data_IF_393527730864
#
_entry.id   IF_393527730864
#
_cell.length_a   1.000
_cell.length_b   1.000
_cell.length_c   1.000
_cell.angle_alpha   90.00
_cell.angle_beta   90.00
_cell.angle_gamma   90.00
#
_symmetry.space_group_name_H-M   'P 1'
#
loop_
_entity.id
_entity.type
_entity.pdbx_description
1 polymer ?
#
# COMPACT_ATOMS: atom_id res chain seq x y z
N UNK A 1 -26.77 -30.97 -22.14
CA UNK A 1 -25.92 -30.12 -22.30
C UNK A 1 -25.61 -29.46 -20.75
N UNK A 2 -24.25 -29.45 -20.31
CA UNK A 2 -24.02 -29.25 -18.98
C UNK A 2 -23.48 -28.10 -19.14
N UNK A 3 -24.44 -27.26 -18.12
CA UNK A 3 -24.01 -25.73 -17.56
C UNK A 3 -23.05 -26.24 -17.02
N UNK A 4 -21.66 -25.74 -17.54
CA UNK A 4 -20.38 -25.54 -16.96
C UNK A 4 -20.90 -23.86 -16.16
N UNK A 5 -21.18 -23.91 -14.76
CA UNK A 5 -21.46 -22.74 -13.91
C UNK A 5 -19.84 -21.95 -13.48
N UNK A 6 -19.50 -21.59 -14.56
CA UNK A 6 -18.20 -20.79 -14.56
C UNK A 6 -18.48 -20.08 -13.39
N UNK A 7 -17.45 -20.05 -11.73
CA UNK A 7 -18.22 -19.44 -11.03
C UNK A 7 -16.60 -18.52 -11.13
N UNK A 8 -16.88 -17.42 -11.85
CA UNK A 8 -16.39 -16.04 -11.56
C UNK A 8 -15.71 -15.83 -10.42
N UNK A 9 -14.43 -14.67 -10.25
CA UNK A 9 -14.35 -14.30 -9.21
C UNK A 9 -14.01 -12.75 -10.16
N UNK A 10 -14.43 -11.29 -8.95
CA UNK A 10 -14.20 -10.42 -8.89
C UNK A 10 -12.44 -10.17 -9.06
N UNK A 11 -12.00 -9.40 -9.68
CA UNK A 11 -10.72 -8.56 -10.01
C UNK A 11 -10.73 -7.31 -9.73
N UNK A 12 -9.65 -6.83 -9.66
CA UNK A 12 -8.94 -5.91 -10.23
C UNK A 12 -7.78 -5.82 -11.56
N UNK A 13 -7.99 -4.86 -12.38
CA UNK A 13 -7.12 -4.71 -13.87
C UNK A 13 -6.94 -3.33 -13.73
N UNK A 14 -5.05 -3.41 -13.39
CA UNK A 14 -4.57 -2.13 -13.74
C UNK A 14 -3.83 -2.59 -15.57
N UNK A 15 -3.76 -1.79 -16.41
CA UNK A 15 -3.42 -1.90 -17.83
C UNK A 15 -2.96 -0.84 -17.95
N UNK A 16 -1.76 -0.84 -19.22
CA UNK A 16 -1.16 0.17 -19.92
C UNK A 16 -0.31 -0.48 -21.20
N UNK A 17 -0.22 0.57 -22.11
CA UNK A 17 -0.11 0.33 -23.58
C UNK A 17 1.10 1.18 -24.47
N UNK A 18 1.14 2.27 -23.85
CA UNK A 18 2.66 3.47 -23.61
C UNK A 18 3.63 2.68 -23.03
N UNK A 19 5.11 2.97 -23.54
CA UNK A 19 6.27 2.58 -23.34
C UNK A 19 6.83 2.63 -21.76
N UNK A 20 6.09 3.54 -21.23
CA UNK A 20 6.41 4.08 -20.17
C UNK A 20 5.01 3.46 -18.82
N UNK A 21 3.96 3.29 -18.92
CA UNK A 21 3.26 2.40 -18.46
C UNK A 21 3.89 1.12 -18.64
N UNK A 22 4.01 0.71 -19.51
CA UNK A 22 4.60 -0.71 -19.58
C UNK A 22 5.45 -0.83 -18.38
N UNK A 23 7.10 -0.35 -18.52
CA UNK A 23 7.86 -0.73 -17.88
C UNK A 23 7.27 -0.56 -16.30
N UNK A 24 6.95 0.42 -16.08
CA UNK A 24 5.97 0.88 -14.31
C UNK A 24 5.56 -0.18 -14.01
N UNK A 25 4.42 -0.90 -14.85
CA UNK A 25 3.30 -1.91 -14.68
C UNK A 25 4.11 -3.29 -14.72
N UNK A 26 5.11 -3.64 -15.53
CA UNK A 26 6.12 -4.79 -15.46
C UNK A 26 6.59 -4.88 -14.17
N UNK A 27 7.68 -3.72 -13.64
CA UNK A 27 8.33 -3.49 -12.33
C UNK A 27 7.40 -3.73 -11.30
N UNK A 28 6.07 -3.35 -11.52
CA UNK A 28 5.11 -3.57 -9.77
C UNK A 28 4.71 -4.52 -9.87
N UNK A 29 4.47 -5.50 -11.15
CA UNK A 29 4.06 -7.09 -11.35
C UNK A 29 5.59 -8.01 -10.72
N UNK A 30 6.62 -7.42 -10.90
CA UNK A 30 7.95 -7.96 -10.76
C UNK A 30 7.99 -7.74 -8.89
N UNK A 31 7.36 -6.75 -8.06
CA UNK A 31 7.76 -6.28 -6.78
C UNK A 31 6.42 -7.35 -6.06
N UNK A 32 5.48 -7.76 -7.15
CA UNK A 32 4.31 -8.68 -6.28
C UNK A 32 4.54 -10.33 -6.55
N UNK A 33 5.57 -10.68 -7.69
CA UNK A 33 6.32 -12.09 -7.93
C UNK A 33 7.31 -12.06 -7.38
N UNK A 34 7.80 -11.45 -6.61
CA UNK A 34 8.93 -11.60 -5.93
C UNK A 34 9.11 -11.44 -4.27
N UNK A 35 9.13 -9.79 -4.22
CA UNK A 35 9.61 -9.17 -2.78
C UNK A 35 8.21 -8.86 -1.90
N UNK A 36 6.84 -9.36 -2.67
CA UNK A 36 5.59 -9.07 -1.68
C UNK A 36 5.08 -10.62 -1.70
N UNK A 37 5.43 -11.34 -2.14
CA UNK A 37 5.10 -13.05 -2.22
C UNK A 37 4.46 -13.21 -0.57
N UNK A 38 5.28 -13.12 0.32
CA UNK A 38 4.61 -13.48 1.85
C UNK A 38 3.58 -11.91 2.35
N UNK A 39 3.55 -11.31 1.36
CA UNK A 39 2.37 -10.12 2.06
C UNK A 39 1.21 -10.29 1.17
N UNK A 40 1.23 -11.07 0.60
CA UNK A 40 -0.08 -10.92 -0.34
C UNK A 40 -1.37 -11.90 0.28
N UNK A 41 -2.24 -11.17 0.62
CA UNK A 41 -3.83 -11.25 0.52
C UNK A 41 -3.93 -10.78 2.33
N UNK A 42 -2.56 -10.02 2.74
CA UNK A 42 -2.44 -9.73 3.93
C UNK A 42 -2.07 -7.76 4.53
N UNK A 43 -1.05 -7.60 3.69
CA UNK A 43 -0.49 -6.58 3.31
C UNK A 43 -0.90 -6.04 1.64
N UNK A 44 -0.72 -6.39 0.98
CA UNK A 44 -1.21 -6.09 -0.43
C UNK A 44 -2.26 -7.05 -0.46
N UNK A 45 -2.90 -6.63 -2.14
CA UNK A 45 -3.35 -7.52 -2.73
C UNK A 45 -2.71 -9.15 -3.62
N UNK A 46 -3.49 -10.13 -3.22
CA UNK A 46 -3.32 -11.26 -4.43
C UNK A 46 -2.97 -10.79 -5.40
N UNK A 47 -1.76 -11.26 -6.49
CA UNK A 47 -1.43 -11.36 -7.53
C UNK A 47 -2.30 -12.07 -8.32
N UNK A 48 -3.37 -12.40 -9.01
CA UNK A 48 -3.68 -13.10 -10.11
C UNK A 48 -2.66 -13.46 -11.08
N UNK A 49 -2.33 -12.71 -11.74
CA UNK A 49 -1.44 -12.64 -13.11
C UNK A 49 -0.71 -11.90 -13.93
N UNK A 50 -0.29 -11.61 -14.33
CA UNK A 50 0.77 -10.69 -15.52
C UNK A 50 0.05 -11.21 -16.56
N UNK A 51 -0.38 -10.45 -17.50
CA UNK A 51 -0.72 -10.96 -18.95
C UNK A 51 -0.21 -9.61 -20.00
N UNK A 52 1.03 -10.18 -21.00
CA UNK A 52 1.46 -9.30 -22.24
C UNK A 52 1.34 -9.51 -23.49
N UNK A 53 1.31 -9.51 -24.44
CA UNK A 53 1.30 -9.53 -25.48
C UNK A 53 2.83 -10.65 -25.59
N UNK A 54 2.67 -11.46 -26.60
CA UNK A 54 3.72 -12.62 -26.58
C UNK A 54 5.11 -11.83 -27.40
N UNK A 55 5.34 -10.38 -27.14
CA UNK A 55 6.97 -9.76 -28.14
C UNK A 55 8.07 -9.37 -26.67
N UNK A 56 9.11 -10.04 -27.57
CA UNK A 56 10.36 -9.41 -26.73
C UNK A 56 9.99 -8.16 -25.59
N UNK A 57 9.44 -7.28 -26.58
CA UNK A 57 9.34 -5.68 -25.40
C UNK A 57 8.11 -5.60 -26.31
N UNK A 58 7.00 -5.79 -25.12
CA UNK A 58 5.74 -5.74 -24.40
C UNK A 58 5.46 -4.41 -24.77
N UNK A 59 4.33 -4.44 -25.89
CA UNK A 59 3.70 -3.09 -26.11
C UNK A 59 1.93 -2.51 -25.25
N UNK A 60 2.32 -4.00 -24.12
CA UNK A 60 0.86 -3.80 -23.50
C UNK A 60 1.01 -4.85 -22.65
N UNK A 61 0.25 -4.78 -21.21
CA UNK A 61 0.74 -5.06 -19.80
C UNK A 61 -0.54 -4.78 -19.15
N UNK A 62 -1.23 -6.13 -18.66
CA UNK A 62 -2.63 -6.41 -17.72
C UNK A 62 -1.97 -7.11 -16.32
N UNK A 63 -1.95 -6.49 -15.18
CA UNK A 63 -1.82 -6.48 -14.11
C UNK A 63 -3.29 -6.84 -13.33
N UNK A 64 -3.05 -8.16 -13.12
CA UNK A 64 -4.46 -8.67 -12.68
C UNK A 64 -4.51 -8.93 -11.12
N UNK A 65 -5.11 -8.16 -10.48
CA UNK A 65 -5.13 -8.34 -8.41
C UNK A 65 -5.94 -8.98 -7.77
N UNK A 66 -6.63 -9.11 -7.02
CA UNK A 66 -7.35 -9.41 -5.91
C UNK A 66 -8.35 -8.41 -6.09
N UNK A 67 -10.07 -8.62 -6.48
CA UNK A 67 -10.60 -7.52 -6.18
C UNK A 67 -10.96 -6.85 -4.25
N UNK A 68 -10.47 -5.70 -3.92
CA UNK A 68 -10.78 -5.53 -2.73
C UNK A 68 -12.21 -4.70 -2.52
N UNK A 69 -12.52 -5.10 -1.61
CA UNK A 69 -14.05 -4.38 -0.98
C UNK A 69 -14.00 -4.28 -0.27
N UNK A 70 -14.44 -3.08 0.87
CA UNK A 70 -14.54 -2.39 2.37
C UNK A 70 -14.77 -1.87 2.58
N UNK A 71 -15.27 -1.02 4.03
CA UNK A 71 -15.41 0.41 4.62
C UNK A 71 -13.86 0.79 5.15
N UNK A 72 -13.58 2.12 4.91
CA UNK A 72 -12.44 2.56 5.65
C UNK A 72 -12.68 2.79 7.27
N UNK A 73 -11.84 2.27 8.65
CA UNK A 73 -12.78 2.63 9.74
C UNK A 73 -12.79 4.22 9.95
N UNK A 74 -14.44 4.01 10.56
CA UNK A 74 -14.77 5.48 11.30
C UNK A 74 -13.31 6.03 11.89
N UNK A 75 -13.28 5.23 12.74
CA UNK A 75 -12.45 6.02 13.78
C UNK A 75 -10.83 6.50 13.21
N UNK A 76 -10.42 7.43 12.91
CA UNK A 76 -9.25 8.49 12.04
C UNK A 76 -8.33 7.55 12.89
N UNK A 77 -8.06 7.34 14.18
CA UNK A 77 -6.77 6.37 14.94
C UNK A 77 -6.22 5.12 14.88
N UNK A 78 -7.95 4.26 14.75
CA UNK A 78 -7.69 3.26 14.31
C UNK A 78 -6.80 3.24 12.43
N UNK A 79 -7.50 3.87 11.58
CA UNK A 79 -7.09 3.75 10.46
C UNK A 79 -5.46 3.85 10.38
N UNK A 80 -5.04 5.07 11.09
CA UNK A 80 -4.08 5.86 10.92
C UNK A 80 -3.18 4.37 11.73
N UNK A 81 -3.38 3.84 13.02
CA UNK A 81 -2.75 2.53 12.94
C UNK A 81 -2.43 1.35 12.49
N UNK A 82 -3.38 1.20 11.87
CA UNK A 82 -3.59 -0.16 10.52
C UNK A 82 -2.41 0.77 9.58
N UNK A 83 -2.77 1.65 8.86
CA UNK A 83 -1.59 1.94 7.94
C UNK A 83 -0.41 1.95 8.56
N UNK A 84 0.05 2.88 9.59
CA UNK A 84 1.27 2.31 10.16
C UNK A 84 1.68 1.04 10.49
N UNK A 85 0.87 -0.26 10.80
CA UNK A 85 1.34 -1.36 10.79
C UNK A 85 1.69 -2.19 9.56
N UNK A 86 0.35 -1.91 8.43
CA UNK A 86 0.73 -2.13 6.91
C UNK A 86 2.13 -1.66 6.56
N UNK A 87 2.25 -0.61 6.56
CA UNK A 87 3.69 0.44 5.75
C UNK A 87 5.15 -0.46 6.37
N UNK A 88 4.58 -0.70 7.92
CA UNK A 88 5.62 -1.08 8.93
C UNK A 88 6.11 -2.67 8.58
N UNK A 89 5.24 -3.13 8.00
CA UNK A 89 5.45 -4.90 7.54
C UNK A 89 6.28 -5.07 6.05
N UNK A 90 5.21 -3.83 5.22
CA UNK A 90 6.05 -3.74 3.80
C UNK A 90 7.58 -3.39 3.71
N UNK A 91 8.07 -2.65 4.86
CA UNK A 91 9.34 -2.23 4.84
C UNK A 91 10.31 -3.35 5.57
N UNK A 92 9.81 -4.09 6.58
CA UNK A 92 10.39 -5.17 7.01
C UNK A 92 10.25 -6.57 5.56
N UNK A 93 9.61 -6.67 4.77
CA UNK A 93 9.81 -7.41 3.62
C UNK A 93 10.82 -6.61 3.03
N UNK A 94 11.60 -5.40 3.21
CA UNK A 94 12.80 -4.98 2.30
C UNK A 94 12.30 -3.89 1.55
N UNK A 95 10.73 -3.53 0.70
CA UNK A 95 9.99 -2.70 0.18
C UNK A 95 9.90 -1.34 0.70
N UNK A 96 10.18 0.10 0.27
CA UNK A 96 9.67 1.32 0.32
C UNK A 96 8.99 1.46 -1.04
N UNK A 97 7.42 2.57 -0.84
CA UNK A 97 6.41 2.56 -1.65
C UNK A 97 6.79 3.62 -2.56
N UNK A 98 7.30 5.00 -1.93
CA UNK A 98 7.76 6.17 -2.15
C UNK A 98 6.38 6.88 -2.82
N UNK A 99 5.38 6.42 -2.36
CA UNK A 99 3.90 7.23 -3.08
C UNK A 99 3.46 7.30 -1.94
N UNK A 100 3.47 7.09 -0.60
CA UNK A 100 2.51 7.23 0.59
C UNK A 100 2.17 8.70 0.84
N UNK A 101 2.59 9.71 -0.38
CA UNK A 101 2.60 11.24 0.26
C UNK A 101 2.20 11.77 -1.06
N UNK A 102 1.37 13.25 -0.64
CA UNK A 102 0.30 13.41 0.35
C UNK A 102 -0.68 12.51 0.31
N UNK A 103 -1.46 12.23 1.72
CA UNK A 103 -2.27 11.88 2.47
C UNK A 103 -3.86 11.61 1.95
N UNK A 104 -3.91 12.96 0.70
CA UNK A 104 -5.20 13.34 -0.02
C UNK A 104 -6.01 12.41 -0.20
N UNK A 105 -6.83 11.67 0.30
CA UNK A 105 -7.92 10.37 -0.52
C UNK A 105 -7.25 9.24 0.09
N UNK A 106 -6.31 8.85 0.85
CA UNK A 106 -5.58 7.59 1.37
C UNK A 106 -5.33 5.96 0.17
N UNK A 107 -5.03 7.14 -1.09
CA UNK A 107 -5.60 6.24 -2.44
C UNK A 107 -4.42 4.91 -2.44
N UNK A 108 -3.73 4.47 -1.49
CA UNK A 108 -2.82 3.75 -2.05
C UNK A 108 -3.18 2.68 -1.12
N UNK A 109 -3.84 3.10 0.16
CA UNK A 109 -4.54 2.01 1.47
C UNK A 109 -6.00 1.83 0.69
N UNK A 110 -6.13 0.97 0.34
CA UNK A 110 -7.21 0.24 0.14
C UNK A 110 -8.28 -0.94 0.82
N UNK A 111 -9.41 -0.68 1.18
CA UNK A 111 -10.03 -1.30 2.35
C UNK A 111 -10.29 -2.57 1.81
N UNK A 112 -10.83 -3.60 2.65
CA UNK A 112 -11.11 -4.88 2.22
C UNK A 112 -11.88 -5.70 3.67
N UNK A 113 -12.45 -6.75 3.05
CA UNK A 113 -13.34 -7.61 4.52
C UNK A 113 -12.72 -7.96 5.28
N UNK A 114 -10.88 -8.21 5.10
CA UNK A 114 -10.37 -8.62 5.93
C UNK A 114 -8.60 -7.42 6.50
N UNK A 115 -9.90 -5.96 6.48
CA UNK A 115 -8.86 -5.00 6.93
C UNK A 115 -8.35 -4.05 5.36
N UNK A 116 -7.25 -3.55 5.74
CA UNK A 116 -7.01 -2.74 4.57
C UNK A 116 -5.50 -3.43 3.80
N UNK A 117 -5.38 -3.35 3.12
CA UNK A 117 -4.25 -3.75 1.92
C UNK A 117 -3.94 -2.00 1.02
N UNK A 118 -1.89 -2.07 1.11
CA UNK A 118 -1.41 -1.19 0.28
C UNK A 118 -1.77 -1.74 -1.46
N UNK A 119 -1.40 -0.85 -2.40
CA UNK A 119 -1.80 -0.64 -3.04
C UNK A 119 -0.81 0.48 -4.30
N UNK A 120 -0.70 0.06 -5.51
CA UNK A 120 0.41 0.84 -6.77
C UNK A 120 1.67 0.88 -6.13
N UNK A 121 2.39 -0.05 -6.83
CA UNK A 121 3.80 -0.24 -6.36
C UNK A 121 4.64 0.43 -7.59
N UNK A 122 3.41 1.09 -8.16
CA UNK A 122 4.72 1.59 -9.70
C UNK A 122 6.54 2.31 -9.15
N UNK A 123 6.43 2.95 -8.48
CA UNK A 123 7.59 3.63 -8.07
C UNK A 123 7.80 3.44 -7.06
N UNK A 124 7.76 1.99 -6.19
CA UNK A 124 8.26 1.63 -5.35
C UNK A 124 9.76 0.57 -5.53
N UNK A 125 10.25 0.51 -4.38
CA UNK A 125 11.73 -0.15 -4.83
C UNK A 125 12.22 -1.51 -3.48
N UNK A 126 13.18 -1.63 -3.72
CA UNK A 126 13.49 -2.62 -2.87
C UNK A 126 14.09 -2.11 -1.87
N UNK A 127 14.21 -1.47 -0.63
CA UNK A 127 15.15 -0.84 0.22
C UNK A 127 15.91 -1.59 1.45
N UNK A 128 16.65 -1.59 1.93
CA UNK A 128 17.13 -1.80 3.67
C UNK A 128 16.80 -0.62 4.99
N UNK A 129 15.22 -1.55 5.29
CA UNK A 129 14.95 -0.55 6.09
C UNK A 129 15.55 -0.42 7.74
N UNK A 130 16.14 0.68 7.80
CA UNK A 130 17.07 0.87 9.39
C UNK A 130 15.27 1.17 10.39
N UNK A 131 14.40 0.93 10.17
CA UNK A 131 13.55 1.20 10.96
C UNK A 131 12.77 2.40 10.90
N UNK A 132 12.04 3.12 11.83
CA UNK A 132 11.95 4.45 12.95
C UNK A 132 11.28 3.82 14.11
N UNK A 133 11.66 4.47 14.97
CA UNK A 133 11.02 4.69 16.00
C UNK A 133 9.97 5.48 16.14
N UNK A 134 8.52 5.16 16.85
CA UNK A 134 7.26 5.74 17.27
C UNK A 134 7.26 7.17 17.17
N UNK A 135 7.00 8.24 16.94
CA UNK A 135 6.50 9.50 17.40
C UNK A 135 5.89 9.13 18.46
N UNK A 136 6.35 9.63 19.61
CA UNK A 136 5.39 9.61 20.95
C UNK A 136 5.28 10.97 21.52
N UNK A 137 3.94 11.12 21.83
CA UNK A 137 3.36 12.59 22.40
C UNK A 137 4.17 13.01 23.56
N UNK A 138 4.59 14.15 22.81
CA UNK A 138 5.52 15.05 23.80
C UNK A 138 7.04 14.38 24.15
N UNK A 139 7.53 14.06 23.16
CA UNK A 139 8.94 13.96 22.70
C UNK A 139 9.75 14.90 22.57
N UNK A 140 10.65 15.49 23.20
CA UNK A 140 11.84 16.93 22.52
C UNK A 140 12.58 15.82 21.46
N UNK A 141 12.46 14.84 21.57
CA UNK A 141 13.84 15.05 20.29
C UNK A 141 12.70 14.48 19.06
N UNK A 142 11.62 15.13 18.76
CA UNK A 142 11.04 15.43 17.36
C UNK A 142 11.54 15.84 15.97
N UNK A 143 12.49 16.58 16.86
CA UNK A 143 13.47 17.07 15.92
C UNK A 143 15.22 17.05 15.67
N UNK A 144 15.25 16.13 16.68
CA UNK A 144 16.68 15.44 16.42
C UNK A 144 17.12 14.45 16.24
N UNK A 145 16.23 13.97 15.34
CA UNK A 145 16.41 12.89 15.13
C UNK A 145 17.15 12.75 13.70
N UNK A 146 18.87 12.88 13.96
CA UNK A 146 20.20 12.61 12.53
C UNK A 146 20.02 11.18 12.20
N UNK A 147 19.61 11.12 10.98
CA UNK A 147 20.19 10.61 9.71
C UNK A 147 20.09 8.78 10.05
N UNK A 148 19.15 8.53 11.17
CA UNK A 148 18.71 6.88 11.03
C UNK A 148 17.70 6.57 11.66
N UNK A 149 16.83 7.37 10.27
CA UNK A 149 15.60 6.52 10.38
C UNK A 149 14.82 6.59 8.80
N UNK A 150 14.07 5.57 8.49
CA UNK A 150 13.54 5.56 7.25
C UNK A 150 12.42 7.25 6.83
N UNK A 151 12.85 7.57 5.96
CA UNK A 151 12.38 8.87 5.26
C UNK A 151 10.80 8.48 5.52
N UNK A 152 10.63 7.73 4.54
CA UNK A 152 9.08 7.31 4.12
C UNK A 152 7.96 7.28 5.58
N UNK A 153 8.38 6.23 6.38
CA UNK A 153 7.92 5.94 7.72
C UNK A 153 7.67 7.18 8.75
N UNK A 154 8.88 8.05 8.74
CA UNK A 154 8.90 8.90 9.60
C UNK A 154 7.83 10.27 9.02
N UNK A 155 8.20 10.73 7.76
CA UNK A 155 7.17 11.29 7.16
C UNK A 155 5.42 11.11 7.48
N UNK A 156 5.31 9.77 7.04
CA UNK A 156 4.06 9.23 7.09
C UNK A 156 3.52 8.81 8.50
N UNK A 157 4.48 8.95 9.65
CA UNK A 157 3.40 8.95 11.31
C UNK A 157 3.55 10.59 11.46
N UNK A 158 4.47 11.19 10.92
CA UNK A 158 4.36 12.69 11.51
C UNK A 158 2.95 13.63 10.29
N UNK A 159 2.39 13.07 9.37
CA UNK A 159 1.21 13.07 8.49
C UNK A 159 -0.13 12.83 9.61
N UNK A 160 0.23 11.36 9.23
CA UNK A 160 -1.30 10.68 10.21
C UNK A 160 -0.97 11.18 11.49
N UNK A 161 -0.28 11.89 11.99
CA UNK A 161 -0.55 12.54 13.72
C UNK A 161 -0.97 14.14 13.64
N UNK A 162 -0.82 14.10 12.61
CA UNK A 162 -1.67 15.84 11.89
C UNK A 162 -3.06 15.57 11.97
N UNK A 163 -3.49 14.51 11.42
CA UNK A 163 -4.94 14.10 10.72
C UNK A 163 -5.88 13.79 12.19
N UNK A 164 -4.60 13.52 13.27
CA UNK A 164 -5.66 13.15 14.48
C UNK A 164 -5.69 14.19 15.07
N UNK A 165 -5.08 15.39 15.14
CA UNK A 165 -5.00 16.35 16.03
C UNK A 165 -5.88 17.28 15.21
N UNK A 166 -6.22 17.42 14.12
CA UNK A 166 -7.07 17.95 13.10
C UNK A 166 -8.69 17.82 13.65
N UNK A 167 -9.16 16.19 14.35
CA UNK A 167 -10.29 16.05 14.79
C UNK A 167 -10.74 16.62 16.27
N UNK A 168 -12.28 17.02 15.72
CA UNK A 168 -12.32 17.67 17.32
C UNK A 168 -12.62 16.64 18.72
N UNK A 169 -12.27 17.26 19.78
CA UNK A 169 -12.22 16.14 20.45
C UNK A 169 -13.53 16.06 21.31
N UNK A 170 -13.83 14.63 20.97
CA UNK A 170 -15.46 13.72 21.30
C UNK A 170 -15.86 14.41 22.73
N UNK A 171 -17.18 15.41 23.05
CA UNK A 171 -17.51 15.16 23.88
C UNK A 171 -18.26 14.33 24.59
N UNK A 172 -17.27 13.86 25.64
CA UNK A 172 -17.51 12.62 26.09
C UNK A 172 -19.01 13.06 27.07
N UNK A 173 -20.04 11.99 26.94
CA UNK A 173 -21.40 12.32 27.42
C UNK A 173 -21.10 12.21 28.62
N UNK A 174 -22.12 13.76 29.46
CA UNK A 174 -22.04 13.79 31.13
C UNK A 174 -22.87 12.51 31.53
#
# INVERSE_FOLDING_TARGET
MRDILLQGTDVFIKWGSDNDRVKKLLHEASLYANELVELQGTVVPRLVGTFTDRKVNPKFVCLVLEHLSGIMPDDVFEANRQMMVLIGKLHNAGVRHKQMLPLDEYEHFIPSEKGMRIVDFTLAEKHECRGCPPLMPNDPLKFAIGYDCCYELYTLETELARLDLSQPPELTPS
#
